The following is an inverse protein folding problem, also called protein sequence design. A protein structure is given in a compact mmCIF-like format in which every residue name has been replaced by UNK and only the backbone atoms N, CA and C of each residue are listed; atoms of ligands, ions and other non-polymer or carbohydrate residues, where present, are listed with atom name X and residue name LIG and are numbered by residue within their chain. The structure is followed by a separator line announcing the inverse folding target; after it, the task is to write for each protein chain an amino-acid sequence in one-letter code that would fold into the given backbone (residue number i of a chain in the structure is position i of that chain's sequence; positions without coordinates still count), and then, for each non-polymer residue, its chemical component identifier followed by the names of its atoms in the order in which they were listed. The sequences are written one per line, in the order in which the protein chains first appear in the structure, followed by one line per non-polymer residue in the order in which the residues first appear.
data_IF_220507313485
#
_entry.id   IF_220507313485
#
_cell.length_a   1.000
_cell.length_b   1.000
_cell.length_c   1.000
_cell.angle_alpha   90.00
_cell.angle_beta   90.00
_cell.angle_gamma   90.00
#
_symmetry.space_group_name_H-M   'P 1'
#
loop_
_entity.id
_entity.type
_entity.pdbx_description
1 polymer ?
#
# COMPACT_ATOMS: atom_id res chain seq x y z
N UNK A 1 15.10 17.94 -24.70
CA UNK A 1 13.58 17.15 -25.49
C UNK A 1 13.71 18.43 -27.05
N UNK A 2 13.83 17.27 -27.73
CA UNK A 2 14.13 17.25 -29.59
C UNK A 2 12.57 18.03 -29.47
N UNK A 3 12.16 18.61 -30.55
CA UNK A 3 11.30 19.02 -31.04
C UNK A 3 10.25 17.70 -30.95
N UNK A 4 10.24 17.14 -31.49
CA UNK A 4 9.14 15.67 -31.59
C UNK A 4 9.02 15.34 -30.44
N UNK A 5 10.06 15.15 -29.37
CA UNK A 5 9.80 14.56 -27.85
C UNK A 5 8.59 15.52 -27.44
N UNK A 6 8.60 16.77 -27.32
CA UNK A 6 7.46 17.91 -27.25
C UNK A 6 6.53 17.53 -27.72
N UNK A 7 6.29 17.24 -28.87
CA UNK A 7 4.91 17.11 -29.50
C UNK A 7 4.85 16.05 -29.23
N UNK A 8 5.23 14.95 -29.04
CA UNK A 8 4.51 13.58 -28.75
C UNK A 8 4.20 13.30 -27.03
N UNK A 9 4.81 13.95 -26.23
CA UNK A 9 4.67 14.02 -25.10
C UNK A 9 3.34 15.04 -24.79
N UNK A 10 2.95 16.60 -25.60
CA UNK A 10 1.20 16.73 -25.15
C UNK A 10 0.43 16.06 -25.88
N UNK A 11 0.98 15.61 -27.39
CA UNK A 11 -0.19 14.60 -27.64
C UNK A 11 -0.81 13.68 -26.46
N UNK A 12 0.43 13.31 -25.78
CA UNK A 12 0.15 12.31 -24.14
C UNK A 12 -0.78 12.84 -23.81
N UNK A 13 -0.55 14.05 -22.93
CA UNK A 13 -0.98 14.78 -21.54
C UNK A 13 -2.16 14.70 -21.64
N UNK A 14 -2.93 15.39 -23.01
CA UNK A 14 -4.06 16.17 -22.98
C UNK A 14 -5.12 15.22 -23.08
N UNK A 15 -4.94 14.07 -23.43
CA UNK A 15 -5.67 13.11 -23.56
C UNK A 15 -5.69 12.31 -21.80
N UNK A 16 -4.26 12.32 -21.18
CA UNK A 16 -3.96 11.57 -20.23
C UNK A 16 -5.18 12.31 -19.01
N UNK A 17 -5.12 13.47 -19.36
CA UNK A 17 -5.70 14.43 -18.35
C UNK A 17 -6.91 14.42 -18.42
N UNK A 18 -7.90 14.14 -19.45
CA UNK A 18 -9.21 14.05 -19.69
C UNK A 18 -9.54 12.77 -19.17
N UNK A 19 -8.84 11.57 -19.48
CA UNK A 19 -9.47 10.41 -19.13
C UNK A 19 -9.03 10.02 -17.56
N UNK A 20 -7.94 10.85 -16.92
CA UNK A 20 -7.86 10.60 -15.46
C UNK A 20 -8.85 11.43 -15.00
N UNK A 21 -9.52 12.55 -15.27
CA UNK A 21 -10.65 13.47 -14.55
C UNK A 21 -12.06 12.55 -14.88
N UNK A 22 -12.08 12.09 -16.06
CA UNK A 22 -13.52 10.93 -16.03
C UNK A 22 -13.19 9.84 -14.94
N UNK A 23 -12.58 9.22 -15.54
CA UNK A 23 -12.11 7.89 -14.53
C UNK A 23 -12.40 8.50 -12.77
N UNK A 24 -11.96 9.42 -12.31
CA UNK A 24 -12.02 10.14 -11.35
C UNK A 24 -13.04 10.02 -10.72
N UNK A 25 -14.12 11.11 -11.87
CA UNK A 25 -15.74 11.16 -11.16
C UNK A 25 -16.19 10.27 -11.14
N UNK A 26 -15.65 9.23 -11.92
CA UNK A 26 -16.32 7.87 -12.50
C UNK A 26 -16.35 6.87 -10.53
N UNK A 27 -15.32 7.22 -10.64
CA UNK A 27 -14.93 6.58 -9.00
C UNK A 27 -15.43 7.03 -7.50
N UNK A 28 -15.37 8.22 -8.45
CA UNK A 28 -15.82 9.04 -6.71
C UNK A 28 -17.19 8.97 -6.84
N UNK A 29 -17.98 9.15 -7.76
CA UNK A 29 -19.46 8.87 -8.03
C UNK A 29 -19.96 7.56 -7.45
N UNK A 30 -19.22 6.30 -8.07
CA UNK A 30 -19.54 4.78 -7.62
C UNK A 30 -19.20 4.84 -6.06
N UNK A 31 -18.22 5.23 -5.42
CA UNK A 31 -18.08 5.06 -4.24
C UNK A 31 -18.97 6.24 -3.13
N UNK A 32 -19.72 7.21 -3.32
CA UNK A 32 -20.22 7.79 -3.11
C UNK A 32 -21.73 7.02 -3.14
N UNK A 33 -22.13 6.70 -3.90
CA UNK A 33 -23.00 5.81 -4.29
C UNK A 33 -23.09 4.13 -3.12
N UNK A 34 -22.11 3.70 -3.04
CA UNK A 34 -21.49 2.70 -1.89
C UNK A 34 -21.46 2.75 -0.65
N UNK A 35 -20.85 4.07 -0.33
CA UNK A 35 -20.83 4.82 1.12
C UNK A 35 -22.16 5.93 1.91
N UNK A 36 -23.04 6.23 0.93
CA UNK A 36 -24.10 6.17 1.16
C UNK A 36 -24.90 6.93 2.10
N UNK A 37 -25.34 5.53 2.65
CA UNK A 37 -25.47 4.62 3.68
C UNK A 37 -24.81 4.93 4.92
N UNK A 38 -23.60 4.56 4.90
CA UNK A 38 -22.72 5.09 5.65
C UNK A 38 -22.39 6.30 6.26
N UNK A 39 -22.22 7.15 5.55
CA UNK A 39 -22.09 8.46 5.19
C UNK A 39 -23.09 9.24 6.29
N UNK A 40 -24.57 8.57 5.89
CA UNK A 40 -25.68 9.40 6.29
C UNK A 40 -25.87 8.35 8.03
N UNK A 41 -25.61 7.52 8.49
CA UNK A 41 -26.19 6.69 9.01
C UNK A 41 -24.42 7.25 10.44
N UNK A 42 -23.36 7.80 10.54
CA UNK A 42 -22.29 8.65 10.56
C UNK A 42 -23.22 10.01 10.63
N UNK A 43 -23.83 10.27 10.35
CA UNK A 43 -24.48 11.78 10.15
C UNK A 43 -23.44 13.15 9.93
N UNK A 44 -22.60 12.10 8.93
CA UNK A 44 -21.50 13.30 7.93
C UNK A 44 -22.10 14.32 7.16
N UNK A 45 -21.79 15.57 7.59
CA UNK A 45 -22.08 16.69 6.77
C UNK A 45 -20.94 16.62 5.36
N UNK A 46 -21.80 17.72 4.88
CA UNK A 46 -21.10 17.51 3.21
C UNK A 46 -19.55 17.87 3.35
N UNK A 47 -19.39 19.23 3.69
CA UNK A 47 -17.93 19.07 4.16
C UNK A 47 -17.02 18.27 4.66
N UNK A 48 -17.34 16.98 5.66
CA UNK A 48 -17.18 15.82 6.02
C UNK A 48 -16.08 15.08 4.99
N UNK A 49 -17.55 15.00 4.41
CA UNK A 49 -17.80 14.23 2.85
C UNK A 49 -16.51 13.69 1.85
N UNK A 50 -16.50 15.54 1.40
CA UNK A 50 -15.29 16.15 1.06
C UNK A 50 -14.15 15.74 0.89
N UNK A 51 -13.74 16.38 2.66
CA UNK A 51 -12.14 15.81 3.23
C UNK A 51 -12.02 14.20 2.99
N UNK A 52 -12.95 13.81 3.31
CA UNK A 52 -12.59 12.28 3.09
C UNK A 52 -12.69 11.86 1.39
N UNK A 53 -13.12 12.23 0.81
CA UNK A 53 -12.80 12.17 -0.74
C UNK A 53 -11.23 12.69 -0.80
N UNK A 54 -10.95 13.85 -0.23
CA UNK A 54 -9.50 14.22 -0.26
C UNK A 54 -8.81 13.47 0.18
N UNK A 55 -9.00 12.68 1.51
CA UNK A 55 -7.68 12.05 1.48
C UNK A 55 -7.77 10.73 0.80
N UNK A 56 -8.96 10.17 0.55
CA UNK A 56 -9.32 9.17 -0.66
C UNK A 56 -8.50 9.28 -1.78
N UNK A 57 -8.35 10.02 -2.61
CA UNK A 57 -8.12 10.79 -3.35
C UNK A 57 -6.52 10.24 -4.30
N UNK A 58 -5.52 9.65 -3.04
CA UNK A 58 -4.44 9.11 -4.05
C UNK A 58 -4.50 8.07 -3.90
N UNK A 59 -4.94 6.66 -3.09
CA UNK A 59 -5.84 5.90 -3.49
C UNK A 59 -6.89 5.61 -4.77
N UNK A 60 -7.31 6.67 -5.32
CA UNK A 60 -8.23 6.54 -6.63
C UNK A 60 -7.27 6.80 -7.53
N UNK A 61 -6.26 7.78 -7.56
CA UNK A 61 -5.57 7.74 -8.55
C UNK A 61 -4.45 6.94 -8.62
N UNK A 62 -4.42 6.24 -8.07
CA UNK A 62 -3.08 4.91 -7.99
C UNK A 62 -4.09 3.58 -8.88
N UNK A 63 -5.44 3.54 -8.57
CA UNK A 63 -5.97 2.46 -9.11
C UNK A 63 -6.57 2.71 -10.79
N UNK A 64 -6.81 4.16 -11.30
CA UNK A 64 -7.25 4.69 -12.37
C UNK A 64 -6.01 4.97 -13.23
N UNK A 65 -4.89 5.28 -12.51
CA UNK A 65 -3.95 5.94 -13.09
C UNK A 65 -3.62 4.68 -14.43
N UNK A 66 -3.23 3.87 -14.37
CA UNK A 66 -2.75 2.79 -15.33
C UNK A 66 -3.41 2.56 -16.56
N UNK A 67 -5.07 2.79 -16.33
CA UNK A 67 -6.40 2.43 -16.88
C UNK A 67 -6.48 3.92 -17.85
N UNK A 68 -6.31 4.70 -17.39
CA UNK A 68 -6.14 6.08 -18.10
C UNK A 68 -4.97 6.78 -18.84
N UNK A 69 -4.42 6.01 -18.20
CA UNK A 69 -2.36 6.22 -19.24
C UNK A 69 -2.76 5.15 -20.58
N UNK A 70 -3.24 3.94 -20.40
CA UNK A 70 -3.69 3.14 -21.79
C UNK A 70 -4.35 3.52 -22.60
N UNK A 71 -5.86 4.16 -22.23
CA UNK A 71 -7.00 4.99 -23.01
C UNK A 71 -5.71 6.08 -23.12
N UNK A 72 -5.36 6.95 -23.04
CA UNK A 72 -4.50 7.84 -23.77
C UNK A 72 -3.87 7.78 -24.58
N UNK A 73 -2.90 6.72 -24.23
CA UNK A 73 -2.00 6.02 -25.36
C UNK A 73 -2.80 5.74 -26.68
N UNK A 74 -3.81 5.12 -26.63
CA UNK A 74 -4.44 3.99 -27.55
C UNK A 74 -4.94 5.64 -28.45
N UNK A 75 -5.41 5.91 -27.71
CA UNK A 75 -6.17 7.37 -28.58
C UNK A 75 -5.04 8.09 -29.01
N UNK A 76 -4.00 8.81 -28.41
CA UNK A 76 -2.84 9.31 -28.95
C UNK A 76 -2.60 8.46 -30.47
N UNK A 77 -1.76 7.59 -30.09
CA UNK A 77 -1.64 6.65 -31.02
C UNK A 77 -2.33 6.01 -32.39
N UNK A 78 -3.62 6.69 -32.18
CA UNK A 78 -4.63 5.89 -32.87
C UNK A 78 -4.95 7.32 -33.97
N UNK A 79 -4.81 8.29 -33.44
CA UNK A 79 -4.97 9.69 -33.52
C UNK A 79 -4.14 9.69 -34.70
N UNK A 80 -2.86 9.76 -34.22
CA UNK A 80 -1.11 9.98 -34.69
C UNK A 80 -0.92 9.28 -36.19
N UNK A 81 -2.51 7.83 -36.06
CA UNK A 81 -1.68 7.02 -37.14
C UNK A 81 -3.10 7.26 -38.25
N UNK A 82 -3.85 7.43 -37.96
CA UNK A 82 -5.21 7.90 -38.29
C UNK A 82 -5.37 9.31 -39.48
N UNK A 83 -4.40 10.07 -38.60
CA UNK A 83 -3.49 11.12 -39.59
C UNK A 83 -2.59 11.08 -40.81
N UNK A 84 -1.58 10.03 -40.45
CA UNK A 84 -1.04 9.68 -41.44
C UNK A 84 0.56 9.99 -40.69
N UNK A 85 0.11 10.90 -39.27
CA UNK A 85 1.66 11.35 -39.00
C UNK A 85 2.50 10.31 -38.90
N UNK A 86 2.17 8.95 -38.09
CA UNK A 86 2.99 8.17 -37.57
C UNK A 86 3.96 7.35 -39.20
N UNK A 87 3.30 7.64 -40.00
CA UNK A 87 4.15 7.33 -41.19
C UNK A 87 4.52 8.24 -42.14
N UNK A 88 4.21 9.48 -41.89
CA UNK A 88 5.44 10.36 -42.06
C UNK A 88 6.76 10.76 -41.39
N UNK A 89 6.37 10.50 -40.26
CA UNK A 89 7.48 10.53 -39.37
C UNK A 89 9.09 9.36 -39.65
N UNK A 90 8.63 8.37 -40.02
CA UNK A 90 8.44 7.30 -40.68
C UNK A 90 9.47 7.41 -41.36
N UNK A 91 8.51 7.97 -42.75
CA UNK A 91 9.36 8.11 -44.01
C UNK A 91 10.49 9.39 -43.92
N UNK A 92 10.71 10.08 -42.83
CA UNK A 92 11.33 11.08 -42.78
C UNK A 92 12.90 10.31 -41.79
N UNK A 93 13.06 9.02 -41.95
CA UNK A 93 13.67 8.20 -41.51
C UNK A 93 13.94 7.86 -39.76
N UNK A 94 12.87 8.11 -38.55
CA UNK A 94 12.83 8.03 -37.60
C UNK A 94 12.76 6.65 -37.51
N UNK A 95 13.28 6.30 -36.23
CA UNK A 95 13.38 4.35 -36.42
C UNK A 95 12.22 4.80 -35.37
N UNK A 96 11.42 3.50 -35.28
CA UNK A 96 10.07 3.22 -34.50
C UNK A 96 10.38 3.03 -32.36
N UNK A 97 11.83 2.92 -32.20
CA UNK A 97 12.44 2.95 -30.93
C UNK A 97 12.14 4.37 -30.62
N UNK A 98 12.98 5.09 -31.39
CA UNK A 98 13.37 6.29 -31.39
C UNK A 98 11.71 7.25 -31.12
N UNK A 99 10.48 6.88 -31.72
CA UNK A 99 9.55 7.57 -31.93
C UNK A 99 8.52 6.96 -30.85
N UNK A 100 8.64 5.83 -29.86
CA UNK A 100 8.13 5.22 -29.01
C UNK A 100 9.26 6.06 -27.58
N UNK A 101 10.20 5.92 -27.35
CA UNK A 101 11.37 6.50 -26.45
C UNK A 101 10.39 7.88 -25.60
N UNK A 102 9.83 8.97 -26.27
CA UNK A 102 9.14 9.67 -24.82
C UNK A 102 7.94 8.59 -24.12
N UNK A 103 7.02 7.91 -24.61
CA UNK A 103 6.20 7.23 -24.00
C UNK A 103 6.40 6.02 -23.02
N UNK A 104 7.91 5.74 -23.41
CA UNK A 104 8.50 4.67 -22.83
C UNK A 104 9.25 5.75 -21.32
N UNK A 105 9.72 6.66 -21.50
CA UNK A 105 9.97 7.91 -20.53
C UNK A 105 9.60 7.99 -19.44
N UNK A 106 7.88 8.55 -20.49
CA UNK A 106 6.66 8.71 -19.59
C UNK A 106 6.17 7.27 -18.54
N UNK A 107 6.04 6.36 -19.29
CA UNK A 107 5.97 5.04 -18.36
C UNK A 107 6.53 4.53 -16.97
N UNK A 108 8.12 5.15 -17.61
CA UNK A 108 8.42 4.21 -16.14
C UNK A 108 8.51 5.57 -15.24
N UNK A 109 8.80 6.89 -15.49
CA UNK A 109 8.70 8.19 -14.77
C UNK A 109 7.02 8.12 -13.58
N UNK A 110 5.89 7.54 -14.50
CA UNK A 110 4.65 7.62 -13.94
C UNK A 110 4.92 6.07 -12.92
N UNK A 111 5.62 4.46 -13.20
CA UNK A 111 6.16 4.25 -12.78
C UNK A 111 6.36 4.49 -11.15
N UNK A 112 7.10 5.40 -11.47
CA UNK A 112 8.18 5.53 -10.23
C UNK A 112 7.32 6.70 -9.45
N UNK A 113 6.55 7.49 -10.09
CA UNK A 113 5.75 8.64 -9.61
C UNK A 113 4.62 7.87 -8.60
N UNK A 114 4.01 6.48 -9.37
CA UNK A 114 3.01 5.85 -8.30
C UNK A 114 3.76 4.98 -6.70
N UNK A 115 4.63 4.27 -7.32
CA UNK A 115 5.52 3.90 -6.16
C UNK A 115 5.70 5.10 -5.19
N UNK A 116 6.32 6.27 -5.49
CA UNK A 116 6.46 7.23 -4.38
C UNK A 116 4.76 7.70 -3.95
N UNK A 117 3.87 7.67 -4.80
CA UNK A 117 2.57 7.83 -4.04
C UNK A 117 2.03 6.86 -3.14
N UNK A 118 2.31 6.04 -3.56
CA UNK A 118 1.91 4.33 -2.62
C UNK A 118 2.55 4.50 -1.68
N UNK A 119 3.56 4.46 -1.63
CA UNK A 119 4.54 4.35 0.02
C UNK A 119 4.44 5.53 0.59
N UNK A 120 3.88 6.55 0.40
CA UNK A 120 3.81 8.17 1.70
C UNK A 120 2.70 8.18 1.52
N UNK A 121 1.77 8.42 0.59
CA UNK A 121 0.26 8.48 0.71
C UNK A 121 -1.01 6.96 1.04
N UNK A 122 -0.58 6.26 -0.01
CA UNK A 122 -1.76 5.28 -0.47
C UNK A 122 -1.85 4.50 1.08
N UNK A 123 -0.97 4.11 1.73
CA UNK A 123 -0.92 3.54 2.95
C UNK A 123 -1.58 4.23 3.60
N UNK A 124 -1.03 5.32 3.84
CA UNK A 124 -2.13 6.42 5.49
C UNK A 124 -3.72 6.91 4.64
N UNK A 125 -4.09 6.98 3.62
CA UNK A 125 -5.18 7.17 3.41
C UNK A 125 -6.05 6.11 3.61
N UNK A 126 -6.07 5.66 3.48
CA UNK A 126 -7.07 3.83 3.72
C UNK A 126 -7.18 3.75 5.53
N UNK A 127 -6.63 4.38 5.77
CA UNK A 127 -6.39 4.61 7.60
C UNK A 127 -7.08 5.63 8.09
N UNK A 128 -7.17 6.97 7.67
CA UNK A 128 -7.31 8.06 7.52
C UNK A 128 -8.97 8.20 7.24
N UNK A 129 -8.88 7.56 6.44
CA UNK A 129 -10.67 7.37 5.59
C UNK A 129 -11.35 6.65 6.51
N UNK A 130 -11.30 5.37 6.95
CA UNK A 130 -11.75 4.52 7.67
C UNK A 130 -11.72 5.45 9.42
N UNK A 131 -10.55 5.85 10.32
CA UNK A 131 -11.15 6.62 10.83
C UNK A 131 -11.91 7.64 10.90
N UNK A 132 -11.83 8.45 9.85
CA UNK A 132 -13.05 9.53 9.75
C UNK A 132 -14.07 9.48 10.37
N UNK A 133 -14.84 8.54 9.30
CA UNK A 133 -16.01 7.59 9.12
C UNK A 133 -16.44 7.37 10.97
N UNK A 134 -15.56 6.58 11.56
CA UNK A 134 -16.06 6.01 12.65
C UNK A 134 -15.51 7.24 13.70
N UNK A 135 -15.19 8.40 13.23
CA UNK A 135 -15.44 9.81 14.44
C UNK A 135 -16.44 10.25 14.40
N UNK A 136 -16.92 10.47 13.18
CA UNK A 136 -18.61 10.32 13.22
C UNK A 136 -19.46 9.44 13.48
N UNK A 137 -19.57 8.03 13.78
CA UNK A 137 -20.72 7.39 14.08
C UNK A 137 -20.43 7.42 15.65
N UNK A 138 -19.84 7.86 16.37
CA UNK A 138 -19.34 8.19 18.04
C UNK A 138 -19.47 9.18 18.24
N UNK A 139 -20.05 9.73 17.03
CA UNK A 139 -21.04 11.57 17.75
C UNK A 139 -19.11 12.53 18.21
N UNK A 140 -18.41 12.07 17.94
CA UNK A 140 -17.43 12.77 18.48
C UNK A 140 -16.99 13.55 17.11
N UNK A 141 -17.67 15.06 16.53
CA UNK A 141 -17.23 15.69 16.01
C UNK A 141 -16.52 16.67 16.06
N UNK A 142 -15.53 16.39 14.95
CA UNK A 142 -14.16 17.60 14.97
C UNK A 142 -12.77 17.27 16.07
N UNK A 143 -13.05 16.48 16.46
CA UNK A 143 -12.03 15.76 17.62
C UNK A 143 -11.34 14.48 16.72
N UNK A 144 -9.52 14.82 16.65
CA UNK A 144 -9.28 13.55 16.03
C UNK A 144 -9.88 11.89 16.84
N UNK A 145 -9.81 11.17 15.65
CA UNK A 145 -10.10 10.17 16.26
C UNK A 145 -9.55 9.64 17.71
N UNK A 146 -9.54 9.83 18.92
CA UNK A 146 -8.71 9.21 20.19
C UNK A 146 -9.32 7.76 20.38
N UNK A 147 -10.60 7.75 20.02
CA UNK A 147 -11.49 6.58 20.74
C UNK A 147 -11.17 5.02 19.43
N UNK A 148 -11.56 5.11 18.16
CA UNK A 148 -10.55 4.30 17.40
C UNK A 148 -9.34 3.81 17.16
N UNK A 149 -8.25 4.57 17.81
CA UNK A 149 -6.61 4.16 18.16
C UNK A 149 -6.91 2.87 19.23
N UNK A 150 -7.82 2.55 19.59
CA UNK A 150 -7.52 1.65 20.63
C UNK A 150 -7.81 0.21 19.81
N UNK A 151 -7.13 -0.07 19.99
CA UNK A 151 -6.88 -1.86 19.63
C UNK A 151 -7.13 -2.56 21.60
N UNK A 152 -8.05 -3.38 21.49
CA UNK A 152 -7.95 -4.10 22.12
C UNK A 152 -7.19 -5.69 22.42
N UNK A 153 -6.77 -5.72 23.25
CA UNK A 153 -5.91 -7.21 23.29
C UNK A 153 -4.48 -7.32 22.53
N UNK A 154 -3.73 -6.06 22.35
CA UNK A 154 -2.61 -6.05 21.63
C UNK A 154 -1.35 -6.88 22.36
N UNK A 155 -0.32 -8.14 21.25
CA UNK A 155 0.50 -8.53 21.49
C UNK A 155 1.64 -8.10 20.93
N UNK A 156 2.71 -8.48 21.40
CA UNK A 156 3.70 -7.75 20.49
C UNK A 156 5.07 -8.68 21.04
N UNK A 157 6.02 -8.96 20.37
CA UNK A 157 7.05 -9.84 20.61
C UNK A 157 8.16 -9.47 19.73
N UNK A 158 9.00 -8.59 20.70
CA UNK A 158 10.11 -8.44 19.95
C UNK A 158 11.44 -9.38 19.95
N UNK A 159 11.38 -10.52 19.35
CA UNK A 159 12.63 -11.34 19.56
C UNK A 159 13.71 -11.18 19.78
N UNK A 160 14.31 -10.12 19.39
CA UNK A 160 15.68 -9.67 19.09
C UNK A 160 16.23 -9.18 20.38
N UNK A 161 15.20 -8.70 21.27
CA UNK A 161 15.77 -8.36 22.64
C UNK A 161 14.94 -9.33 23.57
N UNK A 162 14.06 -10.14 23.09
CA UNK A 162 13.70 -10.94 24.41
C UNK A 162 12.51 -10.41 24.97
N UNK A 163 11.84 -9.18 24.33
CA UNK A 163 10.50 -8.74 25.08
C UNK A 163 9.10 -9.29 24.46
N UNK A 164 8.64 -9.45 25.44
CA UNK A 164 7.07 -10.24 25.63
C UNK A 164 6.27 -9.40 25.90
N UNK A 165 5.41 -8.20 25.21
CA UNK A 165 4.18 -7.47 25.60
C UNK A 165 2.59 -8.14 25.27
N UNK A 166 1.96 -7.89 26.16
CA UNK A 166 0.65 -8.22 26.31
C UNK A 166 -0.15 -7.13 26.91
N UNK A 167 -0.78 -6.24 26.10
CA UNK A 167 -1.59 -5.15 26.43
C UNK A 167 -2.76 -5.23 26.43
N UNK A 168 -3.56 -4.90 27.67
CA UNK A 168 -4.93 -5.13 27.27
C UNK A 168 -5.69 -4.17 26.17
N UNK A 169 -5.02 -2.87 26.15
CA UNK A 169 -5.72 -1.85 25.19
C UNK A 169 -4.45 -0.81 25.15
N UNK A 170 -4.47 -0.58 23.75
CA UNK A 170 -3.06 0.33 23.07
C UNK A 170 -3.82 0.73 21.87
N UNK A 171 -3.64 2.63 22.34
CA UNK A 171 -3.98 3.38 21.62
C UNK A 171 -2.75 3.74 20.47
N UNK A 172 -2.55 3.34 19.23
CA UNK A 172 -1.84 3.65 18.28
C UNK A 172 -1.58 5.20 17.61
N UNK A 173 -2.58 6.13 18.06
CA UNK A 173 -2.52 7.20 17.80
C UNK A 173 -1.22 8.26 19.24
N UNK A 174 -1.97 7.98 20.52
CA UNK A 174 -1.83 8.57 21.86
C UNK A 174 -0.46 8.21 22.30
N UNK A 175 -0.13 6.52 21.71
CA UNK A 175 0.34 5.64 22.42
C UNK A 175 0.72 5.16 23.48
N UNK A 176 -0.71 5.40 24.40
CA UNK A 176 -0.68 4.98 25.50
C UNK A 176 -1.18 3.69 25.34
N UNK A 177 -1.27 2.98 26.61
CA UNK A 177 -1.14 1.49 26.77
C UNK A 177 -2.10 1.75 28.14
N UNK A 178 -3.02 0.76 28.03
CA UNK A 178 -4.04 0.38 29.37
C UNK A 178 -3.29 -0.98 30.07
N UNK A 179 -3.11 -0.87 31.15
CA UNK A 179 -2.39 -2.17 31.46
C UNK A 179 -1.65 -3.44 31.01
N UNK A 180 -0.89 -2.67 30.38
CA UNK A 180 0.79 -3.56 29.63
C UNK A 180 1.60 -4.90 30.53
N UNK A 181 1.72 -5.76 30.26
CA UNK A 181 2.32 -6.46 31.02
C UNK A 181 3.36 -6.93 29.88
N UNK A 182 4.64 -6.56 30.18
CA UNK A 182 6.00 -7.27 29.65
C UNK A 182 6.69 -8.44 30.26
N UNK A 183 6.92 -9.44 29.75
CA UNK A 183 7.96 -10.18 29.96
C UNK A 183 9.20 -10.12 29.38
N UNK A 184 10.64 -10.08 29.78
CA UNK A 184 11.84 -9.77 29.45
C UNK A 184 12.52 -11.40 29.64
N UNK A 185 12.18 -12.29 28.33
CA UNK A 185 13.53 -13.48 28.46
C UNK A 185 14.81 -13.37 28.26
N UNK A 186 15.40 -12.28 28.25
CA UNK A 186 16.74 -12.17 28.02
C UNK A 186 17.29 -11.69 28.98
N UNK A 187 16.51 -11.08 30.34
CA UNK A 187 17.00 -10.62 31.26
C UNK A 187 17.69 -11.41 32.41
N UNK A 188 18.45 -10.39 33.14
CA UNK A 188 19.84 -11.26 33.78
C UNK A 188 18.72 -12.08 34.79
N UNK A 189 17.59 -11.30 34.95
CA UNK A 189 16.86 -11.57 36.66
C UNK A 189 15.73 -12.57 36.39
N UNK A 190 15.66 -13.72 36.50
CA UNK A 190 15.12 -14.94 35.92
C UNK A 190 13.14 -14.29 36.60
N UNK A 191 12.92 -14.76 35.50
CA UNK A 191 11.15 -14.39 35.28
C UNK A 191 10.93 -13.33 36.09
N UNK A 192 11.78 -12.60 35.35
CA UNK A 192 11.68 -10.58 35.11
C UNK A 192 10.48 -10.22 34.36
N UNK A 193 9.59 -9.41 34.64
CA UNK A 193 8.30 -9.12 34.21
C UNK A 193 7.70 -7.89 34.75
N UNK A 194 7.06 -7.19 34.30
CA UNK A 194 6.74 -5.43 34.87
C UNK A 194 5.38 -5.86 34.02
N UNK A 195 4.36 -5.13 34.99
CA UNK A 195 3.03 -5.42 35.10
C UNK A 195 2.58 -3.90 35.17
N UNK A 196 1.74 -2.99 35.21
CA UNK A 196 1.80 -1.48 35.10
C UNK A 196 0.30 -1.27 34.96
N UNK A 197 -0.56 0.10 35.57
CA UNK A 197 -1.84 0.78 35.11
C UNK A 197 -2.02 1.10 33.64
N UNK A 198 -0.33 1.62 33.22
CA UNK A 198 -0.88 2.75 32.01
C UNK A 198 1.06 2.94 31.65
N UNK A 199 1.04 2.50 30.26
CA UNK A 199 2.55 3.11 29.93
C UNK A 199 2.13 3.91 28.67
N UNK A 200 3.24 4.97 28.79
CA UNK A 200 3.42 5.95 27.14
C UNK A 200 4.34 6.10 26.87
N UNK A 201 4.90 6.34 25.56
CA UNK A 201 6.27 6.47 24.76
C UNK A 201 5.92 7.96 24.85
N UNK A 202 7.49 8.54 25.58
CA UNK A 202 7.28 9.92 25.93
C UNK A 202 8.90 10.47 25.24
N UNK A 203 9.21 11.24 24.67
CA UNK A 203 10.75 11.56 24.38
C UNK A 203 11.83 10.45 24.02
N UNK A 204 11.04 9.52 23.53
CA UNK A 204 11.95 8.25 23.01
C UNK A 204 11.84 7.29 24.17
N UNK A 205 11.07 7.24 25.36
CA UNK A 205 11.12 6.20 26.37
C UNK A 205 10.01 6.05 27.03
N UNK A 206 10.02 4.26 26.73
CA UNK A 206 8.63 3.75 27.64
C UNK A 206 8.64 4.35 29.03
N UNK A 207 7.76 4.76 29.13
CA UNK A 207 7.45 5.11 31.26
C UNK A 207 5.94 4.49 31.42
N UNK A 208 6.43 3.41 32.26
CA UNK A 208 5.22 2.90 32.89
C UNK A 208 4.73 3.45 34.38
N UNK A 209 3.42 3.47 34.64
CA UNK A 209 2.71 4.48 35.76
C UNK A 209 2.38 2.92 36.45
N UNK A 210 2.52 3.50 37.51
CA UNK A 210 1.94 1.96 38.88
C UNK A 210 2.30 0.95 38.89
N UNK A 211 3.83 0.95 38.26
CA UNK A 211 4.51 -0.34 37.94
C UNK A 211 4.67 -1.22 38.91
N UNK A 212 4.15 -2.32 38.62
CA UNK A 212 4.95 -3.57 39.54
C UNK A 212 6.10 -4.31 38.77
N UNK A 213 7.21 -4.39 39.47
CA UNK A 213 8.47 -4.63 38.63
C UNK A 213 8.55 -6.36 39.36
N UNK A 214 8.58 -7.88 38.93
CA UNK A 214 8.78 -8.85 39.50
C UNK A 214 9.62 -9.84 38.94
N UNK A 215 10.47 -10.24 40.11
CA UNK A 215 11.96 -11.40 39.50
C UNK A 215 11.98 -11.91 40.35
N UNK A 216 12.72 -13.18 40.01
CA UNK A 216 13.54 -14.59 41.13
C UNK A 216 14.70 -13.99 41.20
N UNK A 217 14.78 -13.59 42.89
CA UNK A 217 16.14 -13.97 43.66
C UNK A 217 16.36 -14.76 44.27
N UNK A 218 17.21 -15.81 43.99
CA UNK A 218 18.03 -16.84 44.31
C UNK A 218 18.69 -16.61 45.57
N UNK A 219 17.68 -17.09 46.83
CA UNK A 219 18.63 -16.92 48.03
C UNK A 219 19.21 -17.98 48.91
N UNK A 220 19.67 -18.12 49.81
CA UNK A 220 20.36 -19.46 50.46
C UNK A 220 19.16 -20.49 50.79
N UNK A 221 18.11 -19.92 50.90
CA UNK A 221 16.98 -20.83 51.07
C UNK A 221 16.31 -21.41 50.15
N UNK A 222 16.11 -20.35 48.99
CA UNK A 222 15.62 -21.28 47.66
C UNK A 222 15.27 -19.41 46.81
N UNK A 223 14.89 -19.97 45.93
CA UNK A 223 14.13 -19.15 44.84
C UNK A 223 12.85 -18.31 45.56
N UNK A 224 12.63 -16.82 45.46
CA UNK A 224 11.80 -15.95 46.27
C UNK A 224 11.77 -15.46 44.98
N UNK A 225 10.51 -15.15 45.21
CA UNK A 225 9.82 -14.01 44.31
C UNK A 225 9.67 -12.45 44.67
N UNK A 226 10.11 -11.77 43.95
CA UNK A 226 10.72 -10.67 44.34
C UNK A 226 9.62 -9.27 43.94
N UNK A 227 8.76 -8.51 44.33
CA UNK A 227 8.19 -7.44 44.08
C UNK A 227 8.59 -6.34 44.31
N UNK A 228 8.99 -5.17 43.13
CA UNK A 228 9.04 -3.94 43.61
C UNK A 228 8.00 -3.08 43.02
N UNK A 229 7.61 -2.28 43.75
CA UNK A 229 6.57 -1.16 43.29
C UNK A 229 6.82 0.02 42.94
N UNK A 230 6.94 0.96 41.61
CA UNK A 230 7.26 2.38 41.11
C UNK A 230 5.95 3.26 40.89
N UNK A 231 6.02 4.47 41.17
CA UNK A 231 4.96 5.30 40.80
C UNK A 231 5.18 5.41 39.02
N UNK A 232 6.41 5.63 38.94
CA UNK A 232 7.02 6.32 37.86
C UNK A 232 8.55 5.43 37.34
N UNK A 233 8.44 4.50 36.58
CA UNK A 233 9.44 3.31 36.34
C UNK A 233 9.71 3.63 34.34
N UNK A 234 10.59 5.14 34.02
CA UNK A 234 10.90 5.15 33.02
C UNK A 234 12.34 3.82 32.03
N UNK A 235 11.73 3.27 31.76
CA UNK A 235 12.57 2.13 30.86
C UNK A 235 13.34 2.75 29.53
N UNK A 236 14.53 3.17 29.30
CA UNK A 236 15.35 3.79 28.65
C UNK A 236 16.01 2.18 27.75
N UNK A 237 16.17 1.24 27.99
CA UNK A 237 16.51 -0.02 27.39
C UNK A 237 15.73 -0.21 26.74
N UNK A 238 14.51 0.05 26.42
CA UNK A 238 13.52 -0.45 25.78
C UNK A 238 13.42 0.35 24.24
N UNK A 239 13.74 -0.44 23.26
CA UNK A 239 14.19 0.16 21.88
C UNK A 239 12.66 -0.06 20.89
N UNK A 240 11.81 -1.09 21.70
CA UNK A 240 10.34 -0.78 20.48
C UNK A 240 9.91 0.50 20.20
N UNK A 241 9.78 1.09 19.06
CA UNK A 241 8.88 2.24 19.12
C UNK A 241 7.42 2.08 18.31
N UNK A 242 6.95 3.26 18.84
CA UNK A 242 5.37 3.06 18.15
C UNK A 242 5.20 2.44 16.86
N UNK A 243 5.68 3.02 15.95
CA UNK A 243 5.74 2.54 14.80
C UNK A 243 5.65 1.00 14.81
N UNK A 244 6.49 0.56 15.54
CA UNK A 244 6.64 -0.66 15.39
C UNK A 244 5.19 -1.51 15.79
N UNK A 245 4.71 -1.29 17.25
CA UNK A 245 3.44 -1.70 17.65
C UNK A 245 2.16 -1.51 16.61
N UNK A 246 2.62 -0.70 15.89
CA UNK A 246 1.19 -0.10 14.91
C UNK A 246 1.53 -1.16 13.81
N UNK A 247 2.86 -1.30 13.36
CA UNK A 247 2.64 -2.29 11.84
C UNK A 247 2.69 -3.38 12.77
N UNK A 248 2.59 -4.15 13.57
CA UNK A 248 2.32 -5.32 14.68
C UNK A 248 0.76 -5.78 14.53
N UNK A 249 0.05 -4.41 14.92
CA UNK A 249 -1.42 -4.77 14.72
C UNK A 249 -1.96 -4.59 13.47
N UNK A 250 -1.28 -4.10 12.24
CA UNK A 250 -1.50 -3.93 10.77
C UNK A 250 -1.62 -5.71 10.59
N UNK A 251 -0.47 -6.29 10.56
CA UNK A 251 -0.13 -7.29 10.79
C UNK A 251 -1.13 -8.71 11.52
N UNK A 252 -1.29 -8.53 12.33
CA UNK A 252 -2.00 -9.45 13.10
C UNK A 252 -3.74 -9.45 12.52
N UNK A 253 -3.93 -7.80 11.72
CA UNK A 253 -5.27 -7.80 11.12
C UNK A 253 -5.10 -8.10 9.59
N UNK A 254 -3.83 -8.77 9.07
CA UNK A 254 -3.91 -9.10 8.28
C UNK A 254 -4.04 -10.80 8.17
N UNK A 255 -3.96 -11.56 9.15
CA UNK A 255 -4.13 -12.72 9.61
C UNK A 255 -5.69 -13.24 9.72
N UNK A 256 -6.41 -12.24 9.58
CA UNK A 256 -8.11 -12.42 9.22
C UNK A 256 -8.73 -12.00 7.75
N UNK A 257 -9.21 -13.26 7.23
CA UNK A 257 -9.30 -13.22 6.32
C UNK A 257 -10.60 -12.03 5.51
N UNK A 258 -11.08 -11.41 6.57
CA UNK A 258 -12.10 -10.38 6.43
C UNK A 258 -11.40 -8.75 6.03
N UNK A 259 -10.55 -8.70 7.50
CA UNK A 259 -9.72 -7.31 7.51
C UNK A 259 -8.33 -7.36 6.34
N UNK A 260 -7.61 -8.48 6.12
CA UNK A 260 -7.09 -8.39 5.20
C UNK A 260 -7.26 -7.71 3.90
N UNK A 261 -8.50 -7.67 3.03
CA UNK A 261 -8.49 -6.87 2.38
C UNK A 261 -8.35 -4.78 2.82
N UNK A 262 -7.94 -4.94 3.68
CA UNK A 262 -7.85 -3.12 4.69
C UNK A 262 -6.66 -3.36 4.93
N UNK A 263 -5.91 -3.97 5.05
CA UNK A 263 -4.70 -3.66 5.46
C UNK A 263 -3.66 -3.26 5.05
N UNK A 264 -3.76 -2.04 4.30
CA UNK A 264 -2.32 -1.88 3.28
C UNK A 264 -1.20 -1.52 3.91
N UNK A 265 -0.23 -2.42 4.11
CA UNK A 265 1.19 -2.21 4.52
C UNK A 265 2.07 -1.34 3.68
N UNK A 266 3.13 -0.21 4.14
CA UNK A 266 4.27 0.11 2.92
C UNK A 266 5.17 -0.98 3.35
N UNK A 267 6.16 -0.90 2.03
CA UNK A 267 7.63 -1.46 2.13
C UNK A 267 8.57 -1.09 3.19
N UNK A 268 8.15 0.20 3.94
CA UNK A 268 9.18 0.48 5.21
C UNK A 268 8.56 -0.48 6.68
N UNK A 269 7.28 -0.43 6.70
CA UNK A 269 6.62 -1.28 7.84
C UNK A 269 6.67 -2.83 7.56
N UNK A 270 7.00 -3.36 6.79
CA UNK A 270 7.44 -4.93 5.81
C UNK A 270 8.87 -4.93 6.21
N UNK A 271 9.86 -3.98 6.07
CA UNK A 271 10.93 -4.11 6.86
C UNK A 271 11.69 -3.63 7.93
N UNK A 272 10.39 -2.74 8.77
CA UNK A 272 10.48 -2.63 10.28
C UNK A 272 10.41 -4.16 10.89
N UNK A 273 9.19 -4.76 10.40
CA UNK A 273 8.31 -6.42 10.57
C UNK A 273 10.09 -7.00 10.80
N UNK A 274 10.67 -7.64 9.50
CA UNK A 274 11.31 -8.29 9.50
C UNK A 274 13.16 -7.76 10.54
N UNK A 275 13.35 -6.54 10.45
CA UNK A 275 14.45 -6.29 11.55
C UNK A 275 14.06 -6.92 12.82
N UNK A 276 12.87 -6.64 13.20
CA UNK A 276 12.52 -7.49 14.68
C UNK A 276 11.82 -8.88 14.68
N UNK A 277 12.02 -9.41 14.03
CA UNK A 277 11.41 -11.00 14.03
C UNK A 277 12.88 -11.71 13.66
N UNK A 278 13.55 -12.38 13.91
CA UNK A 278 14.43 -13.15 13.24
C UNK A 278 13.66 -14.29 12.83
N UNK A 279 12.66 -14.76 13.27
CA UNK A 279 11.81 -16.17 12.90
C UNK A 279 10.76 -15.68 12.91
N UNK A 280 10.59 -15.94 11.46
CA UNK A 280 8.65 -14.94 11.26
C UNK A 280 8.31 -16.43 11.06
N UNK A 281 6.68 -16.44 11.27
CA UNK A 281 5.83 -18.03 10.80
C UNK A 281 5.61 -17.97 9.26
N UNK A 282 5.71 -19.29 9.31
CA UNK A 282 5.72 -20.30 8.16
C UNK A 282 4.72 -19.42 7.55
N UNK A 283 3.46 -19.25 7.73
CA UNK A 283 2.30 -18.84 7.64
C UNK A 283 2.17 -17.46 6.94
N UNK A 284 3.28 -16.82 7.64
CA UNK A 284 3.12 -15.03 7.50
C UNK A 284 4.38 -14.45 6.22
N UNK A 285 5.11 -15.68 6.64
CA UNK A 285 5.99 -15.34 5.46
C UNK A 285 5.60 -15.01 3.86
N UNK A 286 5.39 -15.91 3.45
CA UNK A 286 4.51 -16.03 1.89
C UNK A 286 3.61 -14.44 1.35
N UNK A 287 2.61 -14.58 2.40
CA UNK A 287 1.87 -13.24 2.81
C UNK A 287 2.64 -12.04 2.58
N UNK A 288 3.65 -11.35 2.97
CA UNK A 288 4.27 -10.33 3.96
C UNK A 288 5.00 -9.92 2.52
N UNK A 289 5.84 -11.31 1.91
CA UNK A 289 6.77 -11.21 0.34
C UNK A 289 6.08 -11.06 -0.36
N UNK A 290 4.83 -11.61 -0.54
CA UNK A 290 3.87 -11.39 -1.66
C UNK A 290 3.22 -10.00 -1.64
N UNK A 291 2.90 -9.31 -0.47
CA UNK A 291 2.71 -7.63 -0.50
C UNK A 291 4.09 -7.14 -0.90
N UNK A 292 5.11 -7.33 -0.48
CA UNK A 292 6.24 -6.76 -0.70
C UNK A 292 6.43 -6.48 -2.59
N UNK A 293 6.74 -7.66 -2.70
CA UNK A 293 6.76 -7.63 -4.24
C UNK A 293 5.83 -7.45 -4.99
N UNK A 294 4.67 -7.68 -4.95
CA UNK A 294 3.12 -6.71 -5.24
C UNK A 294 2.93 -5.59 -6.01
N UNK A 295 3.75 -5.06 -4.33
CA UNK A 295 3.26 -2.93 -4.39
C UNK A 295 4.53 -2.38 -5.70
N UNK A 296 5.32 -3.10 -5.59
CA UNK A 296 6.28 -2.95 -6.19
C UNK A 296 6.29 -3.22 -7.64
N UNK A 297 5.54 -4.67 -8.27
CA UNK A 297 5.25 -4.73 -9.56
C UNK A 297 3.60 -4.16 -9.77
N UNK A 298 2.98 -3.73 -8.71
CA UNK A 298 1.62 -2.82 -9.49
C UNK A 298 1.96 -1.65 -9.59
N UNK A 299 3.14 -0.75 -9.01
CA UNK A 299 4.19 0.55 -9.80
C UNK A 299 4.41 0.53 -11.00
N UNK A 300 4.91 -0.75 -11.28
CA UNK A 300 4.87 -1.07 -12.99
C UNK A 300 4.14 -1.30 -13.86
N UNK A 301 3.03 -1.45 -13.43
CA UNK A 301 2.19 -1.55 -14.30
C UNK A 301 1.63 0.08 -15.44
N UNK A 302 2.42 0.88 -15.24
CA UNK A 302 2.37 1.53 -16.16
C UNK A 302 3.62 1.73 -16.85
N UNK A 303 4.37 1.29 -16.71
CA UNK A 303 5.45 0.41 -17.59
C UNK A 303 4.87 0.02 -18.44
N UNK A 304 4.55 -1.61 -17.99
CA UNK A 304 3.58 -2.96 -18.97
C UNK A 304 2.46 -2.09 -19.71
N UNK A 305 1.68 -0.94 -19.64
CA UNK A 305 0.46 -0.50 -20.24
C UNK A 305 0.64 0.29 -21.37
N UNK A 306 2.06 0.90 -21.21
CA UNK A 306 2.89 1.49 -22.49
C UNK A 306 2.99 0.14 -23.34
N UNK A 307 4.09 -0.82 -22.89
CA UNK A 307 4.23 -1.60 -23.66
C UNK A 307 3.07 -1.94 -24.35
N UNK A 308 1.99 -2.54 -23.84
CA UNK A 308 0.65 -2.88 -24.23
C UNK A 308 -0.01 -2.00 -25.58
N UNK A 309 0.28 -0.75 -25.00
CA UNK A 309 -0.60 0.45 -25.81
C UNK A 309 -0.08 0.78 -27.39
N UNK A 310 1.51 0.28 -27.29
CA UNK A 310 2.17 0.40 -28.78
C UNK A 310 2.04 -0.37 -29.80
N UNK A 311 2.01 -1.82 -29.56
CA UNK A 311 1.46 -2.23 -30.65
C UNK A 311 0.02 -2.06 -30.74
N UNK A 312 -0.90 -2.17 -30.09
CA UNK A 312 -2.27 -2.20 -30.67
C UNK A 312 -2.52 -0.67 -31.11
N UNK A 313 -2.42 0.77 -30.73
CA UNK A 313 -2.34 1.87 -31.28
C UNK A 313 -2.15 2.30 -32.35
N UNK A 314 -0.65 1.52 -32.92
CA UNK A 314 0.17 2.19 -34.02
C UNK A 314 0.01 1.39 -34.90
N UNK A 315 -1.39 0.18 -35.41
CA UNK A 315 -2.11 -0.53 -36.14
C UNK A 315 -2.08 0.53 -37.38
N UNK A 316 -1.99 -0.16 -38.41
CA UNK A 316 -2.19 0.30 -39.40
C UNK A 316 -3.73 1.24 -39.69
N UNK A 317 -3.76 1.84 -40.82
CA UNK A 317 -5.44 2.56 -40.84
C UNK A 317 -6.03 2.39 -41.27
N UNK A 318 -6.55 0.92 -41.06
CA UNK A 318 -7.69 0.06 -41.65
C UNK A 318 -8.43 -0.83 -40.77
N UNK A 319 -7.72 -1.14 -39.55
CA UNK A 319 -8.34 -1.36 -38.60
C UNK A 319 -9.39 -0.50 -38.02
N UNK A 320 -10.07 -0.42 -37.47
CA UNK A 320 -11.58 0.32 -36.89
C UNK A 320 -11.03 0.67 -36.04
N UNK A 321 -10.85 1.66 -35.21
CA UNK A 321 -10.39 2.83 -34.05
C UNK A 321 -11.27 1.81 -33.07
N UNK A 322 -12.68 1.72 -32.88
CA UNK A 322 -13.21 0.84 -31.75
C UNK A 322 -12.78 -0.44 -31.40
N UNK A 323 -12.26 -0.95 -32.66
CA UNK A 323 -11.81 -2.93 -31.88
C UNK A 323 -10.29 -2.60 -31.71
N UNK A 324 -9.43 -1.75 -32.10
CA UNK A 324 -8.07 -1.66 -31.40
C UNK A 324 -8.53 -0.88 -29.70
N UNK A 325 -8.97 -0.45 -29.46
CA UNK A 325 -9.54 0.17 -27.82
C UNK A 325 -10.13 -0.76 -27.59
N UNK A 326 -11.26 -1.49 -27.91
CA UNK A 326 -11.82 -2.63 -27.19
C UNK A 326 -11.00 -3.81 -26.99
N UNK A 327 -9.87 -4.02 -28.03
CA UNK A 327 -9.38 -5.02 -27.82
C UNK A 327 -8.28 -5.18 -26.39
N UNK A 328 -7.78 -3.44 -26.94
CA UNK A 328 -6.60 -3.07 -25.22
C UNK A 328 -7.29 -3.03 -24.31
N UNK A 329 -8.76 -2.63 -23.86
CA UNK A 329 -9.48 -2.65 -22.58
C UNK A 329 -9.42 -4.43 -22.24
N UNK A 330 -9.91 -5.38 -23.42
CA UNK A 330 -10.04 -6.30 -22.53
C UNK A 330 -8.48 -7.54 -22.15
N UNK A 331 -7.62 -6.97 -22.94
CA UNK A 331 -6.55 -7.12 -22.59
C UNK A 331 -5.62 -6.58 -21.15
N UNK A 332 -6.03 -5.23 -20.85
CA UNK A 332 -5.75 -4.59 -19.65
C UNK A 332 -6.92 -5.53 -18.64
N UNK A 333 -7.62 -5.88 -18.78
CA UNK A 333 -8.68 -6.80 -18.06
C UNK A 333 -8.37 -7.76 -17.22
N UNK A 334 -7.80 -8.73 -18.92
CA UNK A 334 -6.93 -9.82 -18.37
C UNK A 334 -5.64 -9.91 -17.39
N UNK A 335 -5.03 -8.22 -17.98
CA UNK A 335 -3.64 -8.03 -16.82
C UNK A 335 -4.17 -7.97 -15.20
N UNK A 336 -5.48 -7.50 -15.28
CA UNK A 336 -5.95 -7.04 -13.77
C UNK A 336 -6.54 -7.92 -13.29
N UNK A 337 -7.14 -9.18 -13.81
CA UNK A 337 -7.75 -10.40 -13.50
C UNK A 337 -6.15 -11.37 -12.98
N UNK A 338 -5.26 -11.29 -14.30
CA UNK A 338 -3.97 -12.13 -13.75
C UNK A 338 -3.11 -11.49 -12.71
N UNK A 339 -3.16 -10.57 -12.34
CA UNK A 339 -2.51 -9.79 -11.51
C UNK A 339 -3.16 -10.22 -9.70
N UNK A 340 -4.06 -9.66 -9.86
CA UNK A 340 -4.85 -10.56 -8.46
C UNK A 340 -5.29 -11.88 -8.18
N UNK A 341 -5.39 -12.94 -9.67
CA UNK A 341 -4.91 -14.22 -9.35
C UNK A 341 -3.66 -14.67 -8.50
N UNK A 342 -2.37 -13.91 -9.74
CA UNK A 342 -0.90 -13.81 -8.81
C UNK A 342 -1.19 -13.81 -7.69
N UNK A 343 -1.02 -12.65 -7.06
CA UNK A 343 -1.28 -12.65 -5.94
C UNK A 343 -2.10 -12.99 -4.79
N UNK A 344 -3.35 -13.49 -5.14
CA UNK A 344 -3.97 -14.68 -4.09
C UNK A 344 -3.32 -16.00 -4.47
N UNK A 345 -2.79 -16.01 -5.25
CA UNK A 345 -1.93 -17.95 -5.01
C UNK A 345 -0.55 -17.38 -4.26
N UNK A 346 0.28 -16.27 -4.40
CA UNK A 346 1.50 -16.10 -3.79
C UNK A 346 1.25 -15.80 -1.87
N UNK A 347 0.14 -15.41 -1.59
CA UNK A 347 -0.40 -15.03 -0.21
C UNK A 347 -0.60 -15.80 0.53
N UNK A 348 -1.56 -17.64 -0.91
CA UNK A 348 -1.66 -18.34 -0.16
C UNK A 348 -0.26 -19.54 0.27
N UNK A 349 1.09 -19.04 -0.37
CA UNK A 349 1.95 -19.67 -0.31
C UNK A 349 1.86 -21.24 -1.91
N UNK A 350 0.96 -20.89 -2.15
CA UNK A 350 0.95 -22.05 -3.70
C UNK A 350 1.73 -21.51 -4.72
N UNK A 351 2.55 -20.22 -4.90
CA UNK A 351 3.53 -19.93 -5.86
C UNK A 351 4.44 -18.78 -5.01
N UNK A 352 5.71 -18.94 -5.48
CA UNK A 352 6.29 -18.48 -5.04
C UNK A 352 6.38 -16.98 -4.91
N UNK A 353 6.58 -15.82 -3.65
CA UNK A 353 5.94 -14.86 -3.91
C UNK A 353 6.34 -13.69 -4.77
N UNK A 354 7.83 -13.92 -5.69
CA UNK A 354 8.09 -12.77 -6.52
C UNK A 354 7.90 -13.35 -7.94
N UNK A 355 7.53 -14.74 -8.36
CA UNK A 355 7.00 -15.12 -9.18
C UNK A 355 5.56 -14.70 -9.26
N UNK A 356 4.57 -14.92 -7.99
CA UNK A 356 2.89 -14.53 -8.28
C UNK A 356 2.70 -13.14 -7.93
N UNK A 357 4.21 -12.37 -8.03
CA UNK A 357 3.89 -10.70 -8.15
C UNK A 357 4.08 -10.73 -9.44
N UNK A 358 5.22 -10.84 -10.11
CA UNK A 358 6.07 -10.70 -11.70
C UNK A 358 5.40 -11.27 -12.66
N UNK A 359 4.35 -12.27 -12.36
CA UNK A 359 4.17 -13.01 -13.78
C UNK A 359 3.46 -12.27 -14.59
N UNK A 360 2.21 -11.37 -13.95
CA UNK A 360 1.53 -10.95 -15.21
C UNK A 360 2.60 -9.49 -15.90
N UNK A 361 3.42 -9.17 -15.10
CA UNK A 361 4.24 -8.05 -16.08
C UNK A 361 5.09 -8.65 -16.96
N UNK A 362 5.48 -10.10 -16.58
CA UNK A 362 6.82 -10.33 -17.36
C UNK A 362 6.16 -11.17 -18.54
N UNK A 363 4.64 -11.59 -18.67
CA UNK A 363 4.18 -12.08 -19.48
C UNK A 363 3.43 -10.99 -20.75
N UNK A 364 2.40 -10.15 -20.20
CA UNK A 364 2.29 -9.01 -21.13
C UNK A 364 3.49 -8.03 -21.22
N UNK A 365 4.51 -7.94 -20.71
CA UNK A 365 5.19 -7.02 -21.11
C UNK A 365 6.53 -8.10 -22.70
N UNK A 366 6.49 -9.39 -22.15
CA UNK A 366 7.05 -10.10 -23.56
C UNK A 366 6.42 -10.46 -24.28
N UNK A 367 5.18 -10.42 -24.23
CA UNK A 367 3.96 -10.53 -25.48
C UNK A 367 4.39 -9.17 -26.39
N UNK A 368 4.30 -8.30 -25.65
CA UNK A 368 3.97 -7.10 -26.35
C UNK A 368 5.55 -6.23 -26.95
N UNK A 369 6.54 -7.09 -26.12
CA UNK A 369 7.60 -6.60 -26.93
C UNK A 369 7.94 -7.55 -28.17
N UNK A 370 7.70 -8.82 -27.92
CA UNK A 370 7.29 -9.46 -29.43
C UNK A 370 6.96 -9.15 -30.29
N UNK A 371 5.08 -8.34 -29.83
CA UNK A 371 4.67 -7.70 -30.99
C UNK A 371 5.08 -6.53 -31.60
N UNK A 372 6.13 -5.77 -30.72
CA UNK A 372 6.46 -4.43 -30.87
C UNK A 372 8.10 -4.70 -32.46
N UNK A 373 8.29 -6.22 -31.95
CA UNK A 373 9.10 -6.60 -33.25
C UNK A 373 8.97 -6.87 -34.54
N UNK A 374 7.55 -7.47 -34.30
CA UNK A 374 6.71 -8.05 -35.45
C UNK A 374 6.66 -6.30 -36.25
N UNK A 375 6.23 -5.34 -35.54
CA UNK A 375 5.39 -4.12 -36.53
C UNK A 375 6.56 -3.75 -37.00
N UNK A 376 7.47 -4.19 -37.14
CA UNK A 376 9.18 -3.09 -38.32
C UNK A 376 8.84 -3.37 -39.48
#
# INVERSE_FOLDING_TARGET
MRLLDRYLTRELMIPLAYCLVGFLIFWVSFDWLAMAEDFRDAGMKLTACIYYYWIKLPEFISTTFPIALLLALLYTLTDLSRHHELVAIRAAGVSWWRLCAPYFFWGVFLSLALLFLNETWGARSAEHSAALIAAYEKGTEGKPASYEAWHDQAFFHNHRDGRKWVIKRYNAQTTEMVSPYVILEHSQKQGHRIEAESAWHTNGVWTFHRAREQFMVTTPQGEVLQNRFHEVLPQPEFTETPRQFKTELKIAQMSSVRMAKEAQISLAEIHDYYDLHEVIPPEMRPRLQTQYHGRIAWSFTCLVVVLIAIPFGAGSGRRNVFAGVASSIFICFGYFILMRLGLALGTRGALPPMLAAWFPNLIFGGCSLYFIRQTR
#
